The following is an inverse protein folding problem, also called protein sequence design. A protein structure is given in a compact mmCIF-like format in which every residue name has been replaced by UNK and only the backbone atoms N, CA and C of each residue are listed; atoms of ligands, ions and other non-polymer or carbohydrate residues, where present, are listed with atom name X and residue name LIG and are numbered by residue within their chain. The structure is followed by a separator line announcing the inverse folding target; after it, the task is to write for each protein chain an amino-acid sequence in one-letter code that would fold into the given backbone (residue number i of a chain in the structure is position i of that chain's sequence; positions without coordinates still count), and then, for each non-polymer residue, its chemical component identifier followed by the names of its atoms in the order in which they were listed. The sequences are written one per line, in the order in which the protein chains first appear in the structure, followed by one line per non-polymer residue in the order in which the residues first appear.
data_IF_461328796701
#
_entry.id   IF_461328796701
#
_cell.length_a   1.000
_cell.length_b   1.000
_cell.length_c   1.000
_cell.angle_alpha   90.00
_cell.angle_beta   90.00
_cell.angle_gamma   90.00
#
_symmetry.space_group_name_H-M   'P 1'
#
loop_
_entity.id
_entity.type
_entity.pdbx_description
1 polymer ?
#
# COMPACT_ATOMS: atom_id res chain seq x y z
N UNK A 1 -14.40 29.59 28.38
CA UNK A 1 -12.55 29.31 27.90
C UNK A 1 -12.04 29.96 29.02
N UNK A 2 -10.93 29.63 29.79
CA UNK A 2 -10.41 29.78 30.87
C UNK A 2 -9.57 30.70 30.70
N UNK A 3 -8.79 30.81 29.77
CA UNK A 3 -7.47 31.00 29.30
C UNK A 3 -7.67 32.96 28.50
N UNK A 4 -8.46 33.53 28.36
CA UNK A 4 -8.85 35.19 28.08
C UNK A 4 -8.90 34.87 26.29
N UNK A 5 -8.52 34.01 25.96
CA UNK A 5 -8.87 34.05 24.22
C UNK A 5 -10.32 33.24 23.44
N UNK A 6 -11.37 34.15 22.81
CA UNK A 6 -12.44 34.07 22.50
C UNK A 6 -12.57 33.68 21.18
N UNK A 7 -13.06 32.52 20.98
CA UNK A 7 -13.56 32.55 19.00
C UNK A 7 -14.62 33.07 18.58
N UNK A 8 -14.04 34.18 17.48
CA UNK A 8 -15.24 34.73 16.58
C UNK A 8 -15.90 34.14 16.44
N UNK A 9 -17.42 34.12 15.87
CA UNK A 9 -18.39 33.62 15.35
C UNK A 9 -18.09 33.10 14.24
N UNK A 10 -17.78 34.37 13.64
CA UNK A 10 -17.32 33.87 12.02
C UNK A 10 -16.08 32.89 11.83
N UNK A 11 -15.33 32.36 12.93
CA UNK A 11 -14.20 31.64 12.52
C UNK A 11 -14.51 29.98 13.29
N UNK A 12 -13.90 28.96 12.18
CA UNK A 12 -14.17 27.52 13.02
C UNK A 12 -13.06 27.81 13.89
N UNK A 13 -13.82 27.18 14.90
CA UNK A 13 -13.14 26.93 16.56
C UNK A 13 -11.95 26.03 16.31
N UNK A 14 -11.80 25.31 15.91
CA UNK A 14 -10.87 24.02 15.28
C UNK A 14 -9.24 24.91 14.87
N UNK A 15 -9.85 25.56 13.56
CA UNK A 15 -8.97 26.11 12.97
C UNK A 15 -8.06 27.22 13.61
N UNK A 16 -9.16 27.58 14.66
CA UNK A 16 -8.53 29.17 15.74
C UNK A 16 -7.53 28.78 16.45
N UNK A 17 -7.81 27.77 17.45
CA UNK A 17 -6.99 27.39 18.15
C UNK A 17 -6.25 26.65 17.62
N UNK A 18 -6.00 25.82 16.50
CA UNK A 18 -4.58 25.29 16.05
C UNK A 18 -4.13 26.73 15.51
N UNK A 19 -4.52 28.17 15.18
CA UNK A 19 -3.81 29.15 14.97
C UNK A 19 -2.97 29.87 16.03
N UNK A 20 -3.93 29.98 17.22
CA UNK A 20 -3.09 29.95 18.20
C UNK A 20 -1.91 29.40 19.29
N UNK A 21 -1.93 27.83 18.98
CA UNK A 21 -1.42 26.71 19.31
C UNK A 21 0.03 27.12 18.21
N UNK A 22 0.33 27.22 16.90
CA UNK A 22 1.24 27.73 16.69
C UNK A 22 2.32 28.70 16.81
N UNK A 23 3.71 27.72 16.13
CA UNK A 23 4.66 28.89 16.21
C UNK A 23 4.90 29.07 15.21
N UNK A 24 4.41 30.95 14.90
CA UNK A 24 4.50 31.18 13.58
C UNK A 24 6.43 31.47 13.39
N UNK A 25 6.71 30.81 11.94
CA UNK A 25 8.52 31.68 11.95
C UNK A 25 8.46 32.77 11.47
N UNK A 26 9.17 33.43 12.21
CA UNK A 26 9.92 35.07 12.10
C UNK A 26 9.60 36.06 13.18
N UNK A 27 9.41 37.29 13.00
CA UNK A 27 9.82 37.97 13.82
C UNK A 27 9.24 38.40 14.97
N UNK A 28 7.83 36.99 14.83
CA UNK A 28 7.01 37.23 16.14
C UNK A 28 7.18 36.09 17.25
N UNK A 29 8.63 34.94 16.54
CA UNK A 29 8.29 33.65 16.79
C UNK A 29 8.61 33.43 18.97
N UNK A 30 9.05 34.06 19.32
CA UNK A 30 9.68 34.55 20.24
C UNK A 30 8.28 34.56 21.25
N UNK A 31 7.74 35.61 20.81
CA UNK A 31 6.19 36.08 21.13
C UNK A 31 5.08 34.86 21.10
N UNK A 32 4.96 34.03 19.80
CA UNK A 32 4.18 33.11 19.72
C UNK A 32 4.84 31.81 20.93
N UNK A 33 6.09 31.91 20.75
CA UNK A 33 6.47 30.53 21.81
C UNK A 33 6.12 31.09 23.58
N UNK A 34 6.21 32.11 23.80
CA UNK A 34 5.54 32.63 24.79
C UNK A 34 4.41 32.08 25.66
N UNK A 35 3.36 32.50 24.48
CA UNK A 35 1.99 32.25 24.23
C UNK A 35 1.71 30.82 24.47
N UNK A 36 2.48 30.22 23.50
CA UNK A 36 1.83 28.50 23.53
C UNK A 36 2.62 28.27 24.96
N UNK A 37 3.54 28.38 25.01
CA UNK A 37 3.85 27.63 27.03
C UNK A 37 2.96 28.23 27.82
N UNK A 38 2.85 29.67 27.92
CA UNK A 38 1.48 30.30 28.84
C UNK A 38 0.57 29.15 28.78
N UNK A 39 -0.04 29.27 27.31
CA UNK A 39 -1.29 28.35 27.35
C UNK A 39 -0.92 26.90 28.11
N UNK A 40 0.23 25.99 27.74
CA UNK A 40 0.52 24.45 28.02
C UNK A 40 0.77 24.51 29.64
N UNK A 41 1.14 25.71 30.02
CA UNK A 41 1.47 25.92 31.64
C UNK A 41 -0.05 25.91 32.42
N UNK A 42 -0.81 26.53 32.03
CA UNK A 42 -2.12 26.88 32.22
C UNK A 42 -2.94 25.74 32.21
N UNK A 43 -2.52 25.02 30.84
CA UNK A 43 -3.38 23.40 31.03
C UNK A 43 -2.97 22.16 31.74
N UNK A 44 -1.39 22.33 31.87
CA UNK A 44 -1.04 21.30 33.06
C UNK A 44 -1.63 21.69 34.47
N UNK A 45 -1.54 22.72 34.78
CA UNK A 45 -1.98 23.53 36.07
C UNK A 45 -3.59 23.09 36.35
N UNK A 46 -4.45 22.90 35.04
CA UNK A 46 -5.70 22.82 35.37
C UNK A 46 -6.07 21.43 35.70
N UNK A 47 -7.13 21.15 36.38
CA UNK A 47 -8.63 20.02 37.07
C UNK A 47 -8.21 18.99 35.56
N UNK A 48 -8.24 19.59 34.54
CA UNK A 48 -8.58 18.61 33.37
C UNK A 48 -7.33 18.16 32.67
N UNK A 49 -6.24 18.78 33.06
CA UNK A 49 -4.88 18.16 32.72
C UNK A 49 -4.33 17.00 33.42
N UNK A 50 -4.50 17.45 34.65
CA UNK A 50 -4.07 16.59 35.80
C UNK A 50 -5.13 15.15 35.77
N UNK A 51 -6.47 15.37 35.32
CA UNK A 51 -7.12 14.12 35.60
C UNK A 51 -6.42 13.51 33.82
N UNK A 52 -6.69 14.04 32.85
CA UNK A 52 -6.24 12.99 31.70
C UNK A 52 -4.79 12.57 31.72
N UNK A 53 -3.59 13.38 32.72
CA UNK A 53 -2.32 12.76 32.87
C UNK A 53 -2.11 11.64 33.89
N UNK A 54 -3.69 11.61 34.98
CA UNK A 54 -4.03 10.71 35.83
C UNK A 54 -4.36 9.48 34.90
N UNK A 55 -5.48 9.14 34.09
CA UNK A 55 -5.43 8.68 32.73
C UNK A 55 -4.43 7.76 32.26
N UNK A 56 -3.76 9.01 31.60
CA UNK A 56 -2.45 8.36 31.11
C UNK A 56 -1.76 7.46 32.03
N UNK A 57 -1.35 7.64 32.88
CA UNK A 57 -0.52 6.74 33.74
C UNK A 57 -0.92 5.49 33.96
N UNK A 58 -2.46 5.76 34.19
CA UNK A 58 -3.03 4.38 34.54
C UNK A 58 -2.87 3.82 33.49
N UNK A 59 -3.37 3.84 31.83
CA UNK A 59 -3.60 3.24 30.90
C UNK A 59 -2.09 2.81 30.56
N UNK A 60 -0.84 3.54 30.57
CA UNK A 60 0.52 2.87 30.61
C UNK A 60 0.96 1.81 31.50
N UNK A 61 0.57 1.88 32.93
CA UNK A 61 0.68 0.91 33.59
C UNK A 61 0.10 -0.67 33.44
N UNK A 62 -0.96 -0.47 32.75
CA UNK A 62 -1.80 -1.37 32.20
C UNK A 62 -0.99 -2.01 30.68
N UNK A 63 -0.86 -1.47 30.32
CA UNK A 63 -0.22 -1.81 29.16
C UNK A 63 0.75 -2.33 28.91
N UNK A 64 1.72 -2.11 30.20
CA UNK A 64 2.83 -3.04 30.38
C UNK A 64 2.41 -4.49 31.00
N UNK A 65 1.14 -4.54 31.75
CA UNK A 65 1.02 -5.51 32.35
C UNK A 65 0.15 -6.63 31.36
N UNK A 66 -0.39 -6.42 30.32
CA UNK A 66 -0.50 -7.13 29.66
C UNK A 66 -0.23 -7.91 28.48
N UNK A 67 1.47 -7.52 28.36
CA UNK A 67 1.70 -8.77 27.83
C UNK A 67 2.31 -10.01 28.49
N UNK A 68 1.93 -10.22 29.69
CA UNK A 68 2.26 -11.59 30.10
C UNK A 68 0.66 -12.00 30.61
N UNK A 69 -0.72 -11.86 30.12
CA UNK A 69 -2.01 -12.89 30.27
C UNK A 69 -2.81 -12.82 28.92
N UNK A 70 -3.04 -13.92 28.32
CA UNK A 70 -4.45 -14.05 27.51
C UNK A 70 -5.44 -14.57 28.17
N UNK A 71 -6.53 -13.86 28.03
CA UNK A 71 -8.03 -14.36 28.04
C UNK A 71 -8.76 -14.25 28.82
N UNK A 72 -9.52 -13.04 28.69
CA UNK A 72 -11.07 -12.81 29.16
C UNK A 72 -11.48 -11.97 28.18
N UNK A 73 -12.83 -12.51 27.81
CA UNK A 73 -13.92 -12.10 26.81
C UNK A 73 -13.76 -10.50 27.54
N UNK A 74 -13.92 -9.48 26.58
CA UNK A 74 -14.50 -8.48 25.86
C UNK A 74 -13.93 -7.96 24.67
N UNK A 75 -15.26 -7.77 23.76
CA UNK A 75 -15.96 -7.08 22.58
C UNK A 75 -15.45 -5.95 22.26
N UNK A 76 -14.26 -4.98 22.84
CA UNK A 76 -13.94 -3.74 22.46
C UNK A 76 -13.00 -3.75 20.95
N UNK A 77 -13.61 -3.07 19.68
CA UNK A 77 -12.72 -3.19 18.89
C UNK A 77 -11.74 -2.39 18.32
N UNK A 78 -11.05 -1.82 19.76
CA UNK A 78 -9.64 -0.96 20.23
C UNK A 78 -8.73 -1.30 20.30
N UNK A 79 -8.64 -2.46 21.12
CA UNK A 79 -7.48 -2.85 20.96
C UNK A 79 -6.72 -4.26 21.07
N UNK A 80 -7.71 -4.82 19.90
CA UNK A 80 -7.08 -6.31 19.57
C UNK A 80 -6.21 -5.68 18.61
N UNK A 81 -4.95 -6.06 18.60
CA UNK A 81 -3.87 -6.44 17.29
C UNK A 81 -4.78 -7.19 16.24
N UNK A 82 -5.23 -6.49 15.05
CA UNK A 82 -5.61 -7.42 14.06
C UNK A 82 -4.82 -8.57 13.68
N UNK A 83 -5.66 -9.83 14.14
CA UNK A 83 -5.03 -11.00 13.99
C UNK A 83 -4.44 -11.41 12.52
N UNK A 84 -3.59 -11.61 12.46
CA UNK A 84 -2.83 -11.48 11.06
C UNK A 84 -3.29 -12.80 10.75
N UNK A 85 -3.91 -12.82 9.36
CA UNK A 85 -4.63 -13.98 8.96
C UNK A 85 -3.60 -15.26 8.71
N UNK A 86 -3.68 -16.07 9.03
CA UNK A 86 -2.53 -17.16 8.45
C UNK A 86 -2.30 -16.94 6.90
N UNK A 87 -0.72 -17.34 6.17
CA UNK A 87 -0.36 -17.05 5.39
C UNK A 87 -0.94 -17.67 4.39
N UNK A 88 -1.52 -18.69 4.45
CA UNK A 88 -2.26 -19.29 3.16
C UNK A 88 -3.51 -19.07 3.06
N UNK A 89 -4.36 -18.27 4.01
CA UNK A 89 -5.66 -17.61 3.53
C UNK A 89 -5.43 -15.97 2.78
N UNK A 90 -4.20 -15.71 3.53
CA UNK A 90 -4.06 -14.23 2.86
C UNK A 90 -3.79 -14.44 1.47
N UNK A 91 -2.57 -15.65 1.28
CA UNK A 91 -2.37 -15.99 -0.40
C UNK A 91 -3.48 -16.55 -1.22
N UNK A 92 -4.19 -17.46 -0.59
CA UNK A 92 -5.41 -17.78 -1.49
C UNK A 92 -6.61 -16.47 -1.47
N UNK A 93 -7.28 -15.73 -0.74
CA UNK A 93 -7.71 -14.58 -0.87
C UNK A 93 -7.30 -14.04 -1.86
N UNK A 94 -5.75 -13.29 -1.82
CA UNK A 94 -5.61 -12.32 -2.55
C UNK A 94 -5.29 -13.04 -4.15
N UNK A 95 -4.92 -14.66 -4.50
CA UNK A 95 -4.92 -15.17 -5.19
C UNK A 95 -6.46 -14.90 -6.05
N UNK A 96 -7.68 -15.05 -5.18
CA UNK A 96 -9.12 -15.05 -5.99
C UNK A 96 -9.52 -14.11 -6.31
N UNK A 97 -8.83 -13.15 -5.26
CA UNK A 97 -9.22 -11.40 -6.22
C UNK A 97 -8.68 -11.41 -6.88
N UNK A 98 -7.17 -11.19 -7.75
CA UNK A 98 -6.68 -11.49 -8.46
C UNK A 98 -7.28 -12.23 -9.92
N UNK A 99 -7.52 -13.20 -9.41
CA UNK A 99 -8.50 -14.44 -10.40
C UNK A 99 -9.51 -13.46 -11.28
N UNK A 100 -10.36 -13.11 -10.50
CA UNK A 100 -11.43 -12.64 -10.27
C UNK A 100 -11.59 -11.24 -11.35
N UNK A 101 -10.67 -10.46 -11.10
CA UNK A 101 -9.71 -9.21 -11.23
C UNK A 101 -9.54 -9.06 -13.50
N UNK A 102 -8.53 -10.44 -13.20
CA UNK A 102 -8.56 -10.90 -14.56
C UNK A 102 -9.51 -11.43 -15.31
N UNK A 103 -10.50 -12.13 -14.84
CA UNK A 103 -11.71 -12.49 -15.30
C UNK A 103 -12.47 -11.45 -15.84
N UNK A 104 -12.78 -10.18 -15.05
CA UNK A 104 -13.60 -9.27 -15.10
C UNK A 104 -12.68 -8.20 -16.43
N UNK A 105 -11.47 -8.27 -17.12
CA UNK A 105 -11.14 -7.69 -18.02
C UNK A 105 -11.20 -8.53 -19.65
N UNK A 106 -12.15 -9.36 -19.60
CA UNK A 106 -11.79 -10.32 -20.88
C UNK A 106 -11.23 -9.41 -22.38
N UNK A 107 -11.84 -8.36 -22.22
CA UNK A 107 -11.15 -7.32 -23.55
C UNK A 107 -9.52 -7.59 -23.13
N UNK A 108 -9.09 -7.41 -22.67
CA UNK A 108 -7.15 -7.12 -22.48
C UNK A 108 -6.80 -8.43 -22.78
N UNK A 109 -7.58 -9.47 -22.24
CA UNK A 109 -7.18 -10.94 -22.60
C UNK A 109 -7.24 -11.22 -24.12
N UNK A 110 -8.00 -10.71 -24.76
CA UNK A 110 -9.11 -10.81 -26.02
C UNK A 110 -7.67 -10.37 -27.24
N UNK A 111 -7.52 -8.72 -26.77
CA UNK A 111 -6.65 -8.39 -27.37
C UNK A 111 -5.31 -8.92 -27.32
N UNK A 112 -4.66 -9.35 -26.16
CA UNK A 112 -3.47 -10.08 -26.33
C UNK A 112 -3.61 -11.45 -27.03
N UNK A 113 -4.61 -12.33 -27.03
CA UNK A 113 -4.73 -13.61 -28.08
C UNK A 113 -5.13 -12.77 -29.61
N UNK A 114 -5.23 -12.14 -29.75
CA UNK A 114 -5.78 -11.16 -31.10
C UNK A 114 -3.96 -10.93 -31.95
N UNK A 115 -3.49 -10.49 -30.86
CA UNK A 115 -2.12 -9.54 -31.20
C UNK A 115 -0.94 -11.36 -31.21
N UNK A 116 -1.22 -12.16 -30.38
CA UNK A 116 -0.23 -13.49 -30.75
C UNK A 116 -0.88 -14.50 -31.98
N UNK A 117 -1.53 -14.12 -32.40
CA UNK A 117 -2.55 -14.91 -33.27
C UNK A 117 -2.02 -14.24 -34.88
N UNK A 118 -2.06 -12.85 -34.88
CA UNK A 118 -1.22 -11.98 -36.18
C UNK A 118 0.04 -12.66 -36.18
N UNK A 119 0.71 -12.19 -34.79
CA UNK A 119 2.06 -12.79 -35.15
C UNK A 119 2.70 -13.85 -35.22
N UNK A 120 1.60 -14.99 -34.67
CA UNK A 120 1.83 -16.28 -35.16
C UNK A 120 1.98 -16.29 -36.99
N UNK A 121 0.79 -15.77 -37.16
CA UNK A 121 0.52 -15.53 -38.67
C UNK A 121 1.88 -15.23 -39.48
N UNK A 122 3.05 -14.22 -38.96
CA UNK A 122 3.43 -13.33 -39.96
C UNK A 122 4.54 -14.38 -39.22
N UNK A 123 4.98 -14.70 -38.44
CA UNK A 123 6.15 -15.84 -38.22
C UNK A 123 6.27 -17.38 -39.45
N UNK A 124 5.09 -17.69 -39.29
CA UNK A 124 4.09 -18.46 -39.99
C UNK A 124 4.57 -18.49 -42.00
N UNK A 125 4.45 -17.07 -42.34
CA UNK A 125 4.57 -16.51 -43.33
C UNK A 125 6.20 -16.58 -43.57
N UNK A 126 6.54 -15.81 -43.24
CA UNK A 126 7.92 -15.81 -43.06
C UNK A 126 9.00 -16.80 -43.28
N UNK A 127 8.80 -18.06 -42.68
CA UNK A 127 9.46 -19.34 -42.32
C UNK A 127 9.01 -20.35 -43.31
N UNK A 128 7.66 -19.60 -44.31
CA UNK A 128 7.13 -20.88 -44.82
C UNK A 128 7.48 -21.73 -45.83
N UNK A 129 8.86 -21.17 -46.65
CA UNK A 129 9.51 -22.00 -47.42
C UNK A 129 11.28 -22.06 -47.26
N UNK A 130 11.16 -22.33 -45.89
CA UNK A 130 12.97 -22.80 -45.34
C UNK A 130 13.05 -23.59 -46.01
N UNK A 131 14.07 -23.96 -47.22
CA UNK A 131 14.37 -25.35 -47.26
C UNK A 131 16.05 -25.40 -46.73
N UNK A 132 15.82 -27.07 -46.48
CA UNK A 132 16.79 -27.67 -45.56
C UNK A 132 18.40 -27.84 -46.02
N UNK A 133 19.06 -27.09 -45.74
CA UNK A 133 20.07 -26.69 -46.38
C UNK A 133 21.11 -25.51 -44.83
N UNK A 134 22.00 -25.16 -45.02
CA UNK A 134 22.92 -24.73 -44.39
C UNK A 134 22.35 -23.32 -43.99
N UNK A 135 21.78 -22.47 -44.56
CA UNK A 135 20.71 -20.97 -44.43
C UNK A 135 19.57 -21.66 -43.26
N UNK A 136 19.08 -22.41 -43.67
CA UNK A 136 17.91 -22.84 -43.42
C UNK A 136 18.02 -23.51 -42.02
N UNK A 137 18.85 -23.89 -41.63
CA UNK A 137 19.18 -24.44 -39.93
C UNK A 137 19.31 -22.80 -39.59
N UNK A 138 19.53 -21.74 -40.25
CA UNK A 138 20.02 -20.74 -39.24
C UNK A 138 18.48 -20.00 -39.15
N UNK A 139 17.65 -19.97 -40.16
CA UNK A 139 16.75 -19.65 -39.98
C UNK A 139 15.72 -20.30 -39.36
N UNK A 140 15.89 -21.41 -38.95
CA UNK A 140 15.01 -22.28 -37.88
C UNK A 140 15.50 -21.62 -36.39
N UNK A 141 17.15 -21.51 -36.25
CA UNK A 141 17.22 -20.58 -35.29
C UNK A 141 17.13 -19.60 -34.72
N UNK A 142 16.99 -18.65 -35.45
CA UNK A 142 16.08 -17.31 -35.84
C UNK A 142 14.27 -17.13 -35.61
N UNK A 143 13.99 -18.26 -35.66
CA UNK A 143 12.23 -18.63 -35.95
C UNK A 143 12.27 -19.07 -34.09
N UNK A 144 13.00 -19.78 -33.64
CA UNK A 144 13.21 -20.04 -32.32
C UNK A 144 13.62 -19.01 -31.33
N UNK A 145 14.61 -18.41 -31.73
CA UNK A 145 14.85 -17.02 -31.09
C UNK A 145 13.54 -15.93 -31.13
N UNK A 146 13.07 -15.90 -31.72
CA UNK A 146 11.84 -14.98 -31.93
C UNK A 146 10.41 -15.46 -31.56
N UNK A 147 10.81 -16.67 -31.32
CA UNK A 147 9.33 -17.31 -30.46
C UNK A 147 9.73 -17.20 -28.82
N UNK A 148 11.09 -17.66 -28.41
CA UNK A 148 11.69 -17.19 -26.85
C UNK A 148 11.20 -16.09 -26.75
N UNK A 149 11.80 -14.80 -27.64
CA UNK A 149 11.84 -13.55 -27.16
C UNK A 149 10.55 -13.08 -27.09
N UNK A 150 9.49 -13.21 -27.83
CA UNK A 150 8.01 -12.55 -28.19
C UNK A 150 7.19 -13.46 -26.22
N UNK A 151 7.40 -14.61 -26.08
CA UNK A 151 6.76 -15.00 -25.17
C UNK A 151 7.32 -14.35 -23.34
N UNK A 152 8.90 -13.85 -24.02
CA UNK A 152 9.66 -13.47 -22.51
C UNK A 152 9.56 -11.55 -22.50
N UNK A 153 9.29 -11.31 -23.45
CA UNK A 153 9.69 -9.64 -23.85
C UNK A 153 7.85 -8.89 -23.25
N UNK A 154 6.67 -9.16 -23.48
CA UNK A 154 5.35 -8.66 -23.17
C UNK A 154 5.54 -9.08 -21.96
N UNK A 155 5.99 -10.38 -21.26
CA UNK A 155 6.10 -10.75 -19.60
C UNK A 155 6.52 -9.38 -19.08
N UNK A 156 7.47 -9.25 -19.01
CA UNK A 156 8.92 -8.35 -18.61
C UNK A 156 7.85 -7.06 -18.91
N UNK A 157 7.77 -6.19 -19.38
CA UNK A 157 6.59 -5.36 -19.70
C UNK A 157 5.68 -4.74 -19.16
N UNK A 158 5.01 -6.05 -18.78
CA UNK A 158 3.80 -6.31 -18.15
C UNK A 158 4.07 -5.54 -16.72
N UNK A 159 5.27 -6.65 -15.65
CA UNK A 159 5.29 -6.25 -14.66
C UNK A 159 6.20 -5.10 -14.00
N UNK A 160 7.03 -4.39 -15.63
CA UNK A 160 7.66 -3.57 -15.39
C UNK A 160 6.53 -1.90 -15.45
N UNK A 161 5.41 -2.42 -16.22
CA UNK A 161 4.56 -1.49 -16.00
C UNK A 161 3.34 -1.17 -14.69
N UNK A 162 3.34 -1.95 -14.50
CA UNK A 162 2.40 -2.42 -13.14
C UNK A 162 2.54 -2.01 -12.05
N UNK A 163 4.05 -2.40 -11.67
CA UNK A 163 4.78 -2.32 -10.69
C UNK A 163 4.71 -1.62 -9.74
N UNK A 164 5.14 -0.39 -10.68
CA UNK A 164 5.79 1.32 -10.24
C UNK A 164 4.35 1.87 -9.70
N UNK A 165 3.36 1.45 -10.95
CA UNK A 165 1.66 1.94 -10.35
C UNK A 165 1.31 1.62 -8.94
N UNK A 166 1.57 0.25 -8.17
CA UNK A 166 0.99 -0.38 -7.10
C UNK A 166 2.03 -0.14 -6.28
N UNK A 167 3.46 -0.07 -6.33
CA UNK A 167 4.75 0.45 -5.25
C UNK A 167 3.92 1.23 -4.03
N UNK A 168 3.32 2.72 -4.30
CA UNK A 168 2.94 3.65 -3.09
C UNK A 168 1.69 3.02 -2.52
N UNK A 169 1.08 2.04 -2.83
CA UNK A 169 -0.04 1.22 -2.39
C UNK A 169 0.49 0.18 -1.33
N UNK A 170 1.60 -0.63 -2.02
CA UNK A 170 2.42 -1.53 -0.69
C UNK A 170 3.12 -1.07 -0.24
N UNK A 171 3.78 0.09 -0.12
CA UNK A 171 4.43 0.90 1.17
C UNK A 171 2.93 1.12 2.21
N UNK A 172 2.08 1.90 1.67
CA UNK A 172 0.94 2.48 2.58
C UNK A 172 0.95 1.21 3.43
N UNK A 173 0.38 -0.20 2.76
CA UNK A 173 0.03 -1.39 3.73
C UNK A 173 0.66 -1.75 4.45
N UNK A 174 2.17 -2.08 4.04
CA UNK A 174 3.26 -2.70 4.47
C UNK A 174 3.24 -1.95 5.84
N UNK A 175 3.01 -0.47 6.11
CA UNK A 175 3.47 0.69 6.87
C UNK A 175 2.55 0.38 7.86
N UNK A 176 1.25 0.08 7.24
CA UNK A 176 -0.08 -0.24 8.21
C UNK A 176 0.13 -1.51 8.63
N UNK A 177 0.72 -2.26 8.61
CA UNK A 177 1.34 -4.03 9.06
C UNK A 177 0.44 -4.65 8.49
N UNK A 178 -0.10 -4.51 8.16
CA UNK A 178 -1.25 -5.67 7.22
C UNK A 178 -0.95 -7.11 6.47
N UNK A 179 0.55 -6.66 5.79
CA UNK A 179 1.00 -7.79 4.86
C UNK A 179 2.80 -7.49 5.13
N UNK A 180 2.98 -9.17 5.10
CA UNK A 180 4.76 -9.34 4.67
C UNK A 180 4.89 -8.94 3.16
N UNK A 181 6.21 -8.34 3.20
CA UNK A 181 6.35 -8.12 1.94
C UNK A 181 7.06 -9.26 0.65
N UNK A 182 7.69 -10.59 1.68
CA UNK A 182 7.55 -11.04 1.22
C UNK A 182 6.15 -12.31 0.59
N UNK A 183 5.41 -12.72 1.55
CA UNK A 183 3.95 -12.79 1.26
C UNK A 183 3.13 -12.13 0.05
N UNK A 184 3.39 -10.55 -0.08
CA UNK A 184 2.87 -9.80 -1.73
C UNK A 184 3.44 -10.49 -2.54
N UNK A 185 5.45 -10.19 -2.51
CA UNK A 185 5.80 -10.60 -4.10
C UNK A 185 5.68 -11.90 -4.08
N UNK A 186 5.29 -13.11 -3.83
CA UNK A 186 4.72 -14.48 -4.39
C UNK A 186 3.27 -14.31 -4.71
N UNK A 187 2.46 -13.87 -3.89
CA UNK A 187 1.22 -13.79 -4.63
C UNK A 187 1.11 -13.52 -6.00
N UNK A 188 1.81 -11.59 -5.93
CA UNK A 188 2.02 -10.89 -7.26
C UNK A 188 2.69 -11.80 -7.87
N UNK A 189 4.18 -12.56 -8.34
CA UNK A 189 4.44 -13.07 -9.17
C UNK A 189 3.77 -13.98 -9.79
N UNK A 190 2.87 -15.05 -8.70
CA UNK A 190 2.04 -16.11 -9.18
C UNK A 190 0.86 -15.65 -9.56
N UNK A 191 0.08 -14.02 -9.59
CA UNK A 191 -0.89 -13.67 -10.06
C UNK A 191 -0.59 -13.20 -11.44
N UNK A 192 0.74 -12.70 -11.64
CA UNK A 192 1.32 -11.92 -12.97
C UNK A 192 1.25 -13.50 -14.04
N UNK A 193 1.80 -14.36 -13.27
CA UNK A 193 2.00 -15.46 -14.30
C UNK A 193 1.09 -16.04 -15.14
N UNK A 194 -0.22 -15.59 -14.87
CA UNK A 194 -1.37 -16.26 -15.24
C UNK A 194 -1.97 -15.44 -16.46
N UNK A 195 -1.09 -14.55 -16.24
CA UNK A 195 -1.86 -12.80 -17.60
C UNK A 195 -0.87 -13.09 -18.43
N UNK A 196 -0.09 -14.14 -18.45
CA UNK A 196 0.78 -13.97 -19.85
C UNK A 196 0.30 -15.51 -20.67
#
# INVERSE_FOLDING_TARGET
MRNGFRCPSTFNPADFFIHKLAVLPGHHESRSRASVKRICDSFLASRHGKEIDSTIAFCSDLAQSDSLDSGVYDDDPITKPRRKARWGVQVRSLLKRSLIESARNPAVNQMRTVQKIVLAILLGLVFADVQVNQKGIQDIGGAIFAFVTENSFPSMYGVLNVFPSELPVILREHQGGLFRVDAYYIAKMISLVREL
#
